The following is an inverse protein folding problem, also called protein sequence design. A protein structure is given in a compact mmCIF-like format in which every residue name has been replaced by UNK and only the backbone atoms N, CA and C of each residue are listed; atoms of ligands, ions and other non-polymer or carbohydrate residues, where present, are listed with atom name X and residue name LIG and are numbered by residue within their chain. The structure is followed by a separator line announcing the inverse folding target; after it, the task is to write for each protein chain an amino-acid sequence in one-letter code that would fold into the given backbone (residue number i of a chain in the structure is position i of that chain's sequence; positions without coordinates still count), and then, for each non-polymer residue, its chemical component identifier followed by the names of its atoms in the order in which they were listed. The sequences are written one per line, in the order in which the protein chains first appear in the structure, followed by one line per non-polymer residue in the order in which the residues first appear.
data_IF_102383068194
#
_entry.id   IF_102383068194
#
_cell.length_a   1.000
_cell.length_b   1.000
_cell.length_c   1.000
_cell.angle_alpha   90.00
_cell.angle_beta   90.00
_cell.angle_gamma   90.00
#
_symmetry.space_group_name_H-M   'P 1'
#
loop_
_entity.id
_entity.type
_entity.pdbx_description
1 polymer ?
#
# COMPACT_ATOMS: atom_id res chain seq x y z
N UNK A 1 31.45 4.69 9.13
CA UNK A 1 30.55 3.38 9.22
C UNK A 1 30.05 3.64 7.31
N UNK A 2 30.51 3.28 6.33
CA UNK A 2 29.31 3.71 4.67
C UNK A 2 28.46 3.21 4.68
N UNK A 3 26.58 3.67 4.87
CA UNK A 3 26.09 3.20 4.62
C UNK A 3 25.69 3.63 2.97
N UNK A 4 25.90 2.89 1.77
CA UNK A 4 25.68 3.04 0.57
C UNK A 4 24.50 2.44 0.47
N UNK A 5 23.39 2.89 -0.40
CA UNK A 5 22.37 2.28 -1.21
C UNK A 5 22.20 2.76 -2.21
N UNK A 6 22.39 1.81 -3.18
CA UNK A 6 22.73 1.58 -4.31
C UNK A 6 21.93 2.50 -5.42
N UNK A 7 22.27 3.40 -6.22
CA UNK A 7 21.05 4.28 -7.45
C UNK A 7 20.86 3.31 -8.27
N UNK A 8 19.63 2.53 -7.94
CA UNK A 8 18.83 1.41 -8.52
C UNK A 8 18.37 2.34 -9.94
N UNK A 9 19.10 2.44 -11.38
CA UNK A 9 18.59 2.88 -12.82
C UNK A 9 17.03 2.10 -13.17
N UNK A 10 15.99 2.77 -12.93
CA UNK A 10 15.63 4.05 -13.51
C UNK A 10 14.71 4.63 -12.28
N UNK A 11 16.09 6.01 -11.81
CA UNK A 11 15.19 6.13 -10.32
C UNK A 11 13.83 7.03 -9.55
N UNK A 12 12.63 5.93 -10.19
CA UNK A 12 11.66 7.03 -10.09
C UNK A 12 10.39 6.86 -11.05
N UNK A 13 11.10 5.67 -11.89
CA UNK A 13 9.73 5.71 -13.51
C UNK A 13 8.24 5.23 -12.94
N UNK A 14 8.46 4.14 -11.78
CA UNK A 14 7.09 3.65 -11.38
C UNK A 14 6.44 4.78 -11.02
N UNK A 15 7.03 5.67 -9.86
CA UNK A 15 6.42 6.50 -8.90
C UNK A 15 6.15 7.74 -10.12
N UNK A 16 6.77 8.25 -11.11
CA UNK A 16 6.26 9.24 -11.77
C UNK A 16 5.08 8.63 -12.62
N UNK A 17 4.92 7.41 -13.28
CA UNK A 17 3.87 6.54 -13.82
C UNK A 17 2.73 7.09 -13.09
N UNK A 18 3.03 6.48 -11.74
CA UNK A 18 1.69 6.30 -11.12
C UNK A 18 1.14 7.89 -11.37
N UNK A 19 1.86 8.96 -10.39
CA UNK A 19 2.03 9.93 -10.10
C UNK A 19 1.30 10.61 -11.04
N UNK A 20 1.56 10.20 -12.42
CA UNK A 20 1.26 10.99 -13.60
C UNK A 20 -0.41 10.54 -13.78
N UNK A 21 -0.86 9.22 -13.81
CA UNK A 21 -1.84 8.51 -14.04
C UNK A 21 -3.09 8.50 -13.40
N UNK A 22 -2.42 8.67 -12.17
CA UNK A 22 -3.22 8.43 -10.79
C UNK A 22 -3.81 9.70 -9.71
N UNK A 23 -2.52 10.22 -9.95
CA UNK A 23 -2.27 11.61 -8.61
C UNK A 23 -1.64 11.03 -7.40
N UNK A 24 -1.57 9.55 -7.38
CA UNK A 24 -1.01 8.72 -6.16
C UNK A 24 0.61 8.81 -6.31
N UNK A 25 1.14 9.83 -4.88
CA UNK A 25 2.55 9.76 -4.88
C UNK A 25 2.68 8.31 -3.89
N UNK A 26 4.23 7.62 -4.10
CA UNK A 26 4.02 6.51 -3.62
C UNK A 26 5.93 6.30 -3.86
N UNK A 27 6.46 5.37 -2.57
CA UNK A 27 7.63 4.79 -3.15
C UNK A 27 8.10 3.84 -4.69
N UNK A 28 9.03 3.71 -4.91
CA UNK A 28 9.78 3.17 -6.51
C UNK A 28 8.71 1.52 -6.72
N UNK A 29 8.82 0.54 -5.75
CA UNK A 29 8.90 -0.68 -5.12
C UNK A 29 7.04 -0.74 -4.90
N UNK A 30 6.43 0.27 -4.13
CA UNK A 30 5.16 0.31 -3.43
C UNK A 30 4.60 1.12 -5.50
N UNK A 31 5.01 1.94 -6.10
CA UNK A 31 4.13 2.06 -7.18
C UNK A 31 4.12 1.39 -8.25
N UNK A 32 5.59 0.47 -8.30
CA UNK A 32 5.93 -0.56 -9.04
C UNK A 32 4.36 -1.75 -8.87
N UNK A 33 4.38 -1.83 -7.49
CA UNK A 33 3.14 -2.98 -7.34
C UNK A 33 1.64 -2.49 -7.44
N UNK A 34 1.39 -1.14 -7.18
CA UNK A 34 0.25 -0.59 -7.99
C UNK A 34 0.03 -0.49 -9.18
N UNK A 35 0.77 -0.28 -9.57
CA UNK A 35 0.91 -0.45 -11.55
C UNK A 35 0.57 -1.62 -11.96
N UNK A 36 1.16 -2.67 -11.68
CA UNK A 36 0.92 -4.25 -11.46
C UNK A 36 -0.75 -4.52 -11.30
N UNK A 37 -1.07 -3.75 -10.23
CA UNK A 37 -2.65 -4.19 -10.08
C UNK A 37 -3.61 -3.56 -10.94
N UNK A 38 -2.91 -2.38 -11.28
CA UNK A 38 -3.56 -1.48 -12.44
C UNK A 38 -3.52 -2.26 -13.75
N UNK A 39 -2.39 -2.57 -14.16
CA UNK A 39 -1.97 -3.42 -15.45
C UNK A 39 -2.86 -4.95 -15.48
N UNK A 40 -3.09 -5.85 -14.49
CA UNK A 40 -3.68 -6.75 -14.08
C UNK A 40 -5.70 -6.19 -14.42
N UNK A 41 -6.24 -5.06 -13.97
CA UNK A 41 -7.21 -4.53 -13.74
C UNK A 41 -7.51 -4.48 -15.04
N UNK A 42 -6.94 -3.83 -16.41
CA UNK A 42 -7.11 -3.40 -17.53
C UNK A 42 -6.66 -4.81 -18.08
N UNK A 43 -5.86 -5.97 -17.99
CA UNK A 43 -5.95 -6.74 -18.39
C UNK A 43 -7.66 -7.52 -18.92
N UNK A 44 -8.58 -6.81 -17.41
CA UNK A 44 -9.52 -8.07 -17.20
C UNK A 44 -10.69 -7.35 -18.17
N UNK A 45 -10.15 -6.89 -19.54
CA UNK A 45 -11.21 -6.19 -20.25
C UNK A 45 -11.46 -4.81 -20.68
N UNK A 46 -10.05 -4.23 -20.57
CA UNK A 46 -10.27 -2.68 -21.01
C UNK A 46 -8.55 -1.99 -21.44
N UNK A 47 -7.94 -3.37 -22.03
CA UNK A 47 -7.05 -3.04 -22.67
C UNK A 47 -7.16 -1.95 -23.86
N UNK A 48 -8.13 -1.86 -24.25
CA UNK A 48 -8.38 -1.62 -25.70
C UNK A 48 -8.74 -0.22 -25.32
N UNK A 49 -8.90 0.40 -24.15
CA UNK A 49 -9.34 1.73 -23.34
C UNK A 49 -7.64 2.61 -23.35
N UNK A 50 -7.84 4.14 -23.35
CA UNK A 50 -7.16 4.69 -23.42
C UNK A 50 -6.22 4.90 -21.33
N UNK A 51 -5.01 4.98 -21.60
CA UNK A 51 -4.13 4.39 -20.61
C UNK A 51 -4.78 5.01 -19.33
N UNK A 52 -4.93 6.69 -19.63
CA UNK A 52 -5.82 7.34 -18.33
C UNK A 52 -7.12 7.10 -17.89
N UNK A 53 -8.10 6.55 -18.40
CA UNK A 53 -9.18 5.93 -18.49
C UNK A 53 -9.39 4.91 -17.46
N UNK A 54 -8.29 3.93 -17.65
CA UNK A 54 -8.04 2.58 -17.28
C UNK A 54 -7.63 3.02 -15.68
N UNK A 55 -7.06 3.91 -15.53
CA UNK A 55 -6.29 4.68 -14.14
C UNK A 55 -7.17 5.17 -13.54
N UNK A 56 -8.39 5.90 -13.78
CA UNK A 56 -9.31 6.36 -13.16
C UNK A 56 -10.22 5.90 -12.77
N UNK A 57 -10.76 4.53 -13.48
CA UNK A 57 -11.39 3.19 -13.23
C UNK A 57 -10.81 2.65 -12.13
N UNK A 58 -9.64 2.23 -12.12
CA UNK A 58 -8.65 1.63 -11.07
C UNK A 58 -8.85 2.18 -9.94
N UNK A 59 -8.81 3.59 -9.84
CA UNK A 59 -8.65 4.43 -8.76
C UNK A 59 -9.91 4.67 -8.10
N UNK A 60 -11.15 4.40 -8.90
CA UNK A 60 -12.68 4.65 -8.22
C UNK A 60 -13.45 3.46 -8.46
N UNK A 61 -12.74 1.94 -8.89
CA UNK A 61 -13.43 0.66 -8.07
C UNK A 61 -12.67 -0.16 -7.94
N UNK A 62 -11.42 0.29 -7.76
CA UNK A 62 -10.55 -0.63 -6.61
C UNK A 62 -10.07 0.24 -5.30
N UNK A 63 -9.14 0.99 -5.79
CA UNK A 63 -8.16 1.70 -4.87
C UNK A 63 -9.18 2.44 -3.49
N UNK A 64 -10.16 3.35 -4.14
CA UNK A 64 -10.56 4.17 -2.66
C UNK A 64 -11.38 3.25 -2.33
N UNK A 65 -12.18 2.20 -3.02
CA UNK A 65 -12.80 1.45 -1.68
C UNK A 65 -11.95 0.66 -1.09
N UNK A 66 -11.04 0.03 -1.34
CA UNK A 66 -9.96 -0.58 -0.49
C UNK A 66 -9.50 0.57 0.49
N UNK A 67 -8.79 1.72 0.48
CA UNK A 67 -8.43 2.44 1.50
C UNK A 67 -10.11 3.14 2.20
N UNK A 68 -10.64 3.13 1.76
CA UNK A 68 -12.12 3.87 2.51
C UNK A 68 -12.24 2.75 3.59
N UNK A 69 -12.74 1.52 3.03
CA UNK A 69 -12.74 0.66 4.07
C UNK A 69 -12.07 0.58 5.55
N UNK A 70 -10.53 1.45 5.65
CA UNK A 70 -10.23 1.45 6.41
C UNK A 70 -10.37 2.67 7.65
N UNK A 71 -11.01 2.00 8.71
CA UNK A 71 -10.94 3.15 9.53
C UNK A 71 -10.05 4.29 9.82
N UNK A 72 -10.66 5.60 9.75
CA UNK A 72 -9.59 7.02 9.71
C UNK A 72 -8.53 6.50 11.05
N UNK A 73 -9.62 5.89 12.43
CA UNK A 73 -9.03 6.40 13.56
C UNK A 73 -7.81 5.19 13.72
N UNK A 74 -7.61 4.28 13.28
CA UNK A 74 -6.75 3.01 12.65
C UNK A 74 -5.69 2.99 12.46
N UNK A 75 -5.81 4.52 10.86
CA UNK A 75 -5.03 4.31 9.67
C UNK A 75 -3.67 6.08 10.44
N UNK A 76 -3.73 6.10 11.43
CA UNK A 76 -2.44 7.08 11.65
C UNK A 76 -2.35 8.49 10.50
N UNK A 77 -1.23 8.12 10.14
CA UNK A 77 -0.69 8.89 8.94
C UNK A 77 -0.31 7.89 8.46
N UNK A 78 -0.85 6.98 8.06
CA UNK A 78 -0.58 5.77 6.87
C UNK A 78 -0.85 6.83 5.51
N UNK A 79 0.27 7.12 4.58
CA UNK A 79 -0.75 7.30 3.57
C UNK A 79 -1.43 6.46 2.59
N UNK A 80 -2.40 6.88 1.86
CA UNK A 80 -3.07 5.57 0.86
C UNK A 80 -2.71 5.04 0.26
N UNK A 81 -1.63 4.99 -0.50
CA UNK A 81 -0.61 4.23 -1.41
C UNK A 81 -0.10 3.14 -0.06
N UNK A 82 0.67 3.45 0.52
CA UNK A 82 1.30 2.63 1.91
C UNK A 82 -0.36 1.60 2.32
N UNK A 83 -1.16 1.82 2.41
CA UNK A 83 -2.69 1.24 2.91
C UNK A 83 -2.90 0.44 1.84
N UNK A 84 -2.95 0.76 0.71
CA UNK A 84 -3.14 -0.60 -0.77
C UNK A 84 -2.19 -1.52 -0.52
N UNK A 85 -0.87 -0.77 -0.98
CA UNK A 85 0.13 -1.59 -0.31
C UNK A 85 0.02 -3.22 -0.03
N UNK A 86 0.05 -2.60 1.47
CA UNK A 86 -0.47 -3.64 2.57
C UNK A 86 -1.47 -4.08 2.61
N UNK A 87 -2.33 -4.02 2.11
CA UNK A 87 -3.56 -4.91 1.63
C UNK A 87 -3.06 -5.80 0.80
N UNK A 88 -2.71 -5.18 -0.24
CA UNK A 88 -2.13 -6.41 -1.67
C UNK A 88 -1.05 -7.25 -0.98
N UNK A 89 -0.25 -7.06 -0.57
CA UNK A 89 0.76 -8.02 0.69
C UNK A 89 -0.19 -9.13 1.58
N UNK A 90 -1.24 -8.62 2.10
CA UNK A 90 -1.85 -9.36 2.94
C UNK A 90 -2.97 -10.39 1.78
N UNK A 91 -3.31 -9.73 0.96
CA UNK A 91 -4.31 -10.53 -0.17
C UNK A 91 -3.12 -11.74 -0.61
N UNK A 92 -2.65 -11.36 -0.69
CA UNK A 92 -0.49 -12.11 -1.62
C UNK A 92 -0.94 -13.76 0.24
N UNK A 93 -0.68 -13.30 0.95
CA UNK A 93 -0.71 -14.18 2.17
C UNK A 93 -1.74 -14.99 2.25
N UNK A 94 -3.39 -14.42 2.42
CA UNK A 94 -4.27 -15.17 2.09
C UNK A 94 -4.47 -16.41 1.16
N UNK A 95 -3.99 -15.48 0.15
CA UNK A 95 -4.05 -16.28 -1.21
C UNK A 95 -3.54 -17.64 -1.12
N UNK A 96 -2.11 -17.29 -0.82
CA UNK A 96 -1.43 -18.75 -0.31
C UNK A 96 -1.79 -19.95 0.69
N UNK A 97 -2.33 -18.85 1.98
CA UNK A 97 -2.97 -19.71 2.24
C UNK A 97 -3.81 -20.50 2.29
N UNK A 98 -4.68 -19.93 1.83
CA UNK A 98 -6.00 -20.88 0.91
C UNK A 98 -6.06 -21.56 -0.31
N UNK A 99 -4.52 -21.48 -0.59
CA UNK A 99 -4.65 -22.01 -2.04
C UNK A 99 -5.10 -21.21 -3.59
N UNK A 100 -5.92 -20.63 -3.16
CA UNK A 100 -6.95 -19.31 -4.00
C UNK A 100 -6.41 -18.15 -3.93
N UNK A 101 -7.11 -17.40 -5.28
CA UNK A 101 -7.27 -16.14 -4.81
C UNK A 101 -8.49 -15.84 -3.87
N UNK A 102 -8.54 -14.74 -2.94
CA UNK A 102 -9.13 -14.56 -2.01
C UNK A 102 -10.34 -13.18 -2.06
N UNK A 103 -9.52 -12.73 -3.36
CA UNK A 103 -9.85 -11.29 -3.81
C UNK A 103 -9.87 -10.10 -2.83
N UNK A 104 -9.58 -8.89 -3.23
CA UNK A 104 -9.40 -7.72 -2.76
C UNK A 104 -10.12 -7.18 -1.41
N UNK A 105 -11.63 -7.84 -1.85
CA UNK A 105 -13.10 -7.58 -1.13
C UNK A 105 -12.36 -8.02 0.77
N UNK A 106 -12.20 -9.14 0.48
CA UNK A 106 -11.82 -10.19 1.60
C UNK A 106 -10.52 -9.96 2.10
N UNK A 107 -9.61 -9.73 1.37
CA UNK A 107 -8.13 -9.04 1.88
C UNK A 107 -8.38 -8.08 2.85
N UNK A 108 -9.04 -6.69 2.70
CA UNK A 108 -8.86 -5.66 2.83
C UNK A 108 -9.53 -6.13 4.48
N UNK A 109 -10.87 -6.85 4.69
CA UNK A 109 -11.83 -7.22 5.29
C UNK A 109 -10.91 -7.95 6.54
N UNK A 110 -10.13 -8.73 6.32
CA UNK A 110 -9.09 -9.52 6.56
C UNK A 110 -8.23 -8.86 7.20
N UNK A 111 -7.49 -7.85 6.80
CA UNK A 111 -6.28 -6.84 7.40
C UNK A 111 -7.23 -5.87 8.20
N UNK A 112 -8.00 -4.89 8.12
CA UNK A 112 -8.44 -4.21 9.06
C UNK A 112 -8.88 -5.02 9.98
N UNK A 113 -9.57 -6.10 10.01
CA UNK A 113 -9.74 -7.07 11.83
C UNK A 113 -8.50 -7.47 12.15
N UNK A 114 -7.70 -7.60 11.55
CA UNK A 114 -6.63 -8.66 12.14
C UNK A 114 -4.95 -8.19 12.34
N UNK A 115 -4.87 -7.46 11.15
CA UNK A 115 -3.46 -6.54 10.99
C UNK A 115 -3.17 -5.19 11.81
N UNK A 116 -4.29 -4.39 10.80
CA UNK A 116 -4.23 -3.36 10.98
C UNK A 116 -4.24 -2.81 12.65
N UNK A 117 -5.02 -3.21 13.65
CA UNK A 117 -5.21 -3.05 14.94
C UNK A 117 -4.42 -3.50 16.07
N UNK A 118 -3.39 -4.47 15.26
CA UNK A 118 -2.30 -4.55 16.01
C UNK A 118 -0.87 -3.79 15.77
N UNK A 119 -0.98 -2.86 14.40
CA UNK A 119 0.34 -1.68 14.54
C UNK A 119 0.51 -0.96 15.77
N UNK A 120 1.45 -0.70 15.77
CA UNK A 120 1.72 0.92 17.23
C UNK A 120 1.03 2.02 16.62
N UNK A 121 -0.23 2.38 17.30
CA UNK A 121 -0.12 4.04 17.09
C UNK A 121 1.33 4.73 17.05
N UNK A 122 1.41 5.63 16.24
CA UNK A 122 2.62 6.00 15.68
C UNK A 122 2.80 7.30 16.61
N UNK A 123 1.47 6.95 17.88
CA UNK A 123 2.11 8.60 18.64
C UNK A 123 2.64 7.59 19.52
N UNK A 124 3.22 6.54 19.48
CA UNK A 124 4.16 5.73 21.02
C UNK A 124 5.67 6.00 20.84
N UNK A 125 6.13 6.42 19.48
CA UNK A 125 7.60 6.00 19.08
C UNK A 125 8.31 6.99 19.60
N UNK A 126 7.91 8.42 19.56
CA UNK A 126 8.66 9.60 20.57
C UNK A 126 9.04 9.77 21.77
N UNK A 127 8.39 8.46 22.71
CA UNK A 127 8.25 8.85 24.49
C UNK A 127 8.37 6.96 24.51
N UNK A 128 9.40 6.41 24.85
CA UNK A 128 9.84 5.17 25.99
C UNK A 128 11.56 5.35 25.83
N UNK A 129 11.70 5.99 25.98
CA UNK A 129 13.01 6.13 26.83
C UNK A 129 13.15 6.09 28.17
N UNK A 130 13.03 5.23 28.54
CA UNK A 130 13.04 5.27 30.07
C UNK A 130 14.35 5.84 31.02
N UNK A 131 13.56 6.85 31.94
CA UNK A 131 14.41 7.61 32.83
C UNK A 131 15.12 6.44 33.78
N UNK A 132 16.12 5.94 33.30
CA UNK A 132 17.01 5.55 34.46
C UNK A 132 18.29 5.96 35.13
N UNK A 133 17.81 7.16 36.30
CA UNK A 133 17.87 7.06 37.48
C UNK A 133 19.00 7.11 38.36
N UNK A 134 19.20 7.68 39.16
CA UNK A 134 20.95 8.01 39.78
C UNK A 134 21.55 7.18 40.62
N UNK A 135 22.94 7.43 40.29
CA UNK A 135 23.62 6.28 41.24
C UNK A 135 24.89 7.56 42.23
N UNK A 136 24.78 6.83 43.51
CA UNK A 136 25.51 7.33 44.48
C UNK A 136 26.98 8.36 44.40
#
# INVERSE_FOLDING_TARGET
RVLVQPKVVDAGHHARRLLRLTGLDAEENQARRLLNDLDAFAAAGRREEPEELVAYQWLTEVFRPVVQAVPRDLCGKLEPAEVFHEVLEHRWFLSEQAGRDVGTAAAVRSYVANVLPQKPDEQAVLTTMPPGTPSS
#
